data_IF_559801791790
#
_entry.id   IF_559801791790
#
_cell.length_a   1.000
_cell.length_b   1.000
_cell.length_c   1.000
_cell.angle_alpha   90.00
_cell.angle_beta   90.00
_cell.angle_gamma   90.00
#
_symmetry.space_group_name_H-M   'P 1'
#
loop_
_entity.id
_entity.type
_entity.pdbx_description
1 polymer ?
#
# COMPACT_ATOMS: atom_id res chain seq x y z
N UNK A 1 -1.28 6.31 -9.74
CA UNK A 1 -1.18 7.37 -9.32
C UNK A 1 0.37 7.34 -10.26
N UNK A 2 0.80 8.32 -10.53
CA UNK A 2 2.61 8.86 -11.20
C UNK A 2 3.11 8.49 -9.68
N UNK A 3 4.31 8.80 -10.20
CA UNK A 3 5.72 9.09 -8.44
C UNK A 3 5.60 10.24 -8.49
N UNK A 4 4.73 11.47 -8.87
CA UNK A 4 4.45 12.57 -8.06
C UNK A 4 3.22 12.76 -7.31
N UNK A 5 3.52 11.96 -6.07
CA UNK A 5 2.40 12.20 -4.85
C UNK A 5 2.41 13.12 -4.15
N UNK A 6 3.27 14.64 -4.89
CA UNK A 6 3.51 15.20 -3.50
C UNK A 6 4.33 14.69 -2.13
N UNK A 7 4.74 13.95 -2.57
CA UNK A 7 5.64 12.98 -1.51
C UNK A 7 4.89 12.62 -0.79
N UNK A 8 5.07 11.31 0.35
CA UNK A 8 4.51 10.41 1.23
C UNK A 8 3.74 10.82 1.80
N UNK A 9 3.47 12.57 2.13
CA UNK A 9 2.89 12.64 3.08
C UNK A 9 1.63 12.91 2.40
N UNK A 10 1.46 13.11 1.07
CA UNK A 10 0.46 13.90 0.18
C UNK A 10 -0.32 12.54 -0.50
N UNK A 11 0.86 10.94 -0.53
CA UNK A 11 0.04 9.46 -0.92
C UNK A 11 -0.61 9.74 0.60
N UNK A 12 -0.16 9.69 1.49
CA UNK A 12 -0.90 9.49 3.18
C UNK A 12 -2.33 10.62 3.37
N UNK A 13 -2.18 11.55 2.83
CA UNK A 13 -3.37 12.46 2.98
C UNK A 13 -4.07 12.02 1.86
N UNK A 14 -3.86 11.68 0.88
CA UNK A 14 -5.02 10.64 -0.62
C UNK A 14 -4.96 9.32 0.20
N UNK A 15 -4.79 8.68 1.02
CA UNK A 15 -5.11 7.23 1.82
C UNK A 15 -6.11 7.99 2.57
N UNK A 16 -6.39 8.60 3.53
CA UNK A 16 -6.94 9.49 4.32
C UNK A 16 -8.05 9.67 3.85
N UNK A 17 -8.03 10.77 2.66
CA UNK A 17 -9.41 11.66 2.04
C UNK A 17 -10.11 10.59 1.53
N UNK A 18 -9.59 9.32 0.75
CA UNK A 18 -10.44 8.23 0.04
C UNK A 18 -10.95 7.63 1.10
N UNK A 19 -10.16 7.10 2.26
CA UNK A 19 -11.02 6.08 3.59
C UNK A 19 -12.04 7.01 4.09
N UNK A 20 -12.21 8.53 4.11
CA UNK A 20 -13.03 9.50 4.90
C UNK A 20 -14.43 9.04 3.60
N UNK A 21 -14.33 9.56 2.47
CA UNK A 21 -15.03 9.26 1.26
C UNK A 21 -15.91 8.15 1.21
N UNK A 22 -15.24 6.85 1.67
CA UNK A 22 -15.77 5.60 1.64
C UNK A 22 -16.56 5.21 3.14
N UNK A 23 -16.31 6.14 3.72
CA UNK A 23 -16.95 6.00 4.97
C UNK A 23 -16.21 5.04 6.38
N UNK A 24 -14.58 5.49 5.89
CA UNK A 24 -13.84 4.48 7.17
C UNK A 24 -13.59 5.60 8.08
N UNK A 25 -14.23 4.62 9.41
CA UNK A 25 -13.64 5.61 10.82
C UNK A 25 -11.76 5.90 11.20
N UNK A 26 -11.20 4.53 11.18
CA UNK A 26 -10.00 4.33 10.87
C UNK A 26 -8.78 4.78 9.86
N UNK A 27 -8.12 4.98 9.94
CA UNK A 27 -6.89 5.90 9.65
C UNK A 27 -5.93 5.10 8.80
N UNK A 28 -5.49 5.61 7.23
CA UNK A 28 -4.66 4.92 6.40
C UNK A 28 -3.33 5.45 6.02
N UNK A 29 -2.95 4.87 5.81
CA UNK A 29 -1.32 4.84 5.38
C UNK A 29 -0.75 4.66 4.07
N UNK A 30 0.07 5.24 3.25
CA UNK A 30 0.26 4.88 1.91
C UNK A 30 1.59 3.44 1.98
N UNK A 31 1.11 2.69 1.73
CA UNK A 31 1.69 1.25 1.64
C UNK A 31 3.34 1.67 0.98
N UNK A 32 4.44 3.03 1.13
CA UNK A 32 5.25 3.37 0.47
C UNK A 32 6.56 3.12 1.41
N UNK A 33 7.90 3.15 0.88
CA UNK A 33 9.07 3.92 1.90
C UNK A 33 9.40 5.20 1.70
N UNK A 34 9.74 5.49 2.35
CA UNK A 34 9.67 7.53 2.15
C UNK A 34 11.75 7.86 2.39
N UNK A 35 12.19 8.77 2.64
CA UNK A 35 13.34 8.97 2.84
C UNK A 35 14.34 8.81 4.63
N UNK A 36 12.66 8.93 5.04
CA UNK A 36 12.96 8.75 6.62
C UNK A 36 12.10 7.40 7.12
N UNK A 37 11.64 6.59 6.54
CA UNK A 37 10.67 5.44 6.87
C UNK A 37 10.88 4.32 6.01
N UNK A 38 11.41 3.15 6.49
CA UNK A 38 11.15 1.83 5.48
C UNK A 38 9.43 1.21 5.62
N UNK A 39 9.72 0.60 4.53
CA UNK A 39 8.14 0.25 4.66
C UNK A 39 7.87 -0.54 5.72
N UNK A 40 8.51 -1.51 5.29
CA UNK A 40 8.08 -2.92 6.74
C UNK A 40 8.34 -2.07 8.30
N UNK A 41 8.34 -0.69 8.49
CA UNK A 41 8.14 0.36 9.56
C UNK A 41 6.80 1.05 9.71
N UNK A 42 6.00 0.79 8.18
CA UNK A 42 4.60 1.41 8.43
C UNK A 42 3.68 1.47 9.78
N UNK A 43 3.78 -0.03 10.03
CA UNK A 43 2.89 -0.81 11.14
C UNK A 43 3.67 -0.75 12.44
N UNK A 44 3.30 -0.26 13.71
CA UNK A 44 4.08 -0.64 14.80
C UNK A 44 4.64 -1.26 15.26
N UNK A 45 5.53 -1.74 15.55
CA UNK A 45 6.52 -2.92 15.96
C UNK A 45 5.64 -4.17 16.77
N UNK A 46 4.69 -3.82 17.82
CA UNK A 46 3.64 -4.25 18.24
C UNK A 46 2.51 -4.72 17.82
N UNK A 47 2.57 -4.55 16.29
CA UNK A 47 0.96 -4.78 15.95
C UNK A 47 1.38 -5.67 14.28
N UNK A 48 3.21 -6.04 14.37
CA UNK A 48 3.56 -7.04 13.07
C UNK A 48 2.91 -8.19 13.05
N UNK A 49 2.43 -8.85 14.10
CA UNK A 49 2.13 -10.47 14.10
C UNK A 49 0.83 -9.84 13.51
N UNK A 50 -0.20 -8.74 13.33
CA UNK A 50 -1.38 -9.30 13.23
C UNK A 50 -1.83 -9.23 12.00
N UNK A 51 -3.00 -10.23 11.91
CA UNK A 51 -3.28 -10.47 10.39
C UNK A 51 -3.50 -9.09 9.34
N UNK A 52 -3.37 -9.64 8.26
CA UNK A 52 -3.34 -8.59 6.90
C UNK A 52 -4.83 -9.09 6.46
N UNK A 53 -5.58 -8.09 6.33
CA UNK A 53 -6.51 -8.84 5.56
C UNK A 53 -7.37 -7.82 4.72
N UNK A 54 -7.86 -8.04 2.96
CA UNK A 54 -8.87 -7.61 2.22
C UNK A 54 -9.60 -6.36 3.50
N UNK A 55 -10.60 -5.56 2.42
CA UNK A 55 -11.80 -4.88 2.66
C UNK A 55 -12.88 -5.57 3.27
N UNK A 56 -12.92 -7.02 3.03
CA UNK A 56 -13.96 -7.35 3.49
C UNK A 56 -13.82 -8.52 4.61
N UNK A 57 -12.65 -8.22 4.91
CA UNK A 57 -12.19 -9.04 6.31
C UNK A 57 -11.67 -10.83 6.14
N UNK A 58 -11.35 -10.70 4.76
CA UNK A 58 -10.80 -11.94 4.56
C UNK A 58 -9.40 -11.82 4.41
N UNK A 59 -8.69 -12.64 5.00
CA UNK A 59 -7.39 -12.65 5.21
C UNK A 59 -6.24 -12.99 3.90
N UNK A 60 -5.34 -11.81 3.64
CA UNK A 60 -4.38 -12.11 2.77
C UNK A 60 -3.11 -12.78 3.02
N UNK A 61 -2.97 -12.18 4.49
CA UNK A 61 -1.57 -12.90 4.82
C UNK A 61 -1.61 -13.18 6.25
N UNK A 62 -1.00 -14.06 7.51
CA UNK A 62 -1.26 -14.23 8.73
C UNK A 62 -0.44 -13.44 9.78
N UNK A 63 0.55 -12.45 8.50
CA UNK A 63 0.76 -11.27 10.01
C UNK A 63 0.94 -10.09 8.87
N UNK A 64 1.43 -8.87 9.30
CA UNK A 64 2.41 -8.23 8.27
C UNK A 64 3.48 -8.35 8.21
N UNK A 65 4.71 -9.37 8.83
CA UNK A 65 6.12 -9.78 8.45
C UNK A 65 5.98 -10.58 7.50
N UNK A 66 5.07 -11.32 7.30
CA UNK A 66 4.82 -12.37 5.85
C UNK A 66 4.83 -11.86 4.73
N UNK A 67 4.40 -10.58 4.60
CA UNK A 67 4.59 -9.58 3.51
C UNK A 67 5.68 -9.62 2.92
N UNK A 68 7.26 -8.78 3.86
CA UNK A 68 8.19 -8.99 3.96
C UNK A 68 9.29 -10.29 3.80
N UNK A 69 8.57 -11.56 4.16
CA UNK A 69 9.30 -12.62 3.87
C UNK A 69 8.92 -13.45 2.85
N UNK A 70 8.44 -13.02 2.06
CA UNK A 70 7.96 -13.08 0.53
C UNK A 70 7.18 -14.42 0.72
N UNK A 71 6.08 -14.38 1.39
CA UNK A 71 5.06 -15.41 1.30
C UNK A 71 4.23 -15.21 0.51
N UNK A 72 3.34 -16.08 -0.09
CA UNK A 72 2.28 -15.86 -1.04
C UNK A 72 0.91 -15.25 -0.44
N UNK A 73 0.88 -14.69 -1.20
CA UNK A 73 -0.95 -14.20 -0.65
C UNK A 73 -2.02 -14.32 -0.79
N UNK A 74 -2.70 -14.93 -0.22
CA UNK A 74 -3.69 -15.80 -0.43
C UNK A 74 -4.95 -15.41 -1.82
N UNK A 75 -5.18 -16.52 -2.22
CA UNK A 75 -5.76 -16.29 -3.53
C UNK A 75 -6.82 -16.28 -3.42
N UNK A 76 -7.30 -14.56 -2.98
CA UNK A 76 -8.69 -13.91 -2.74
C UNK A 76 -8.47 -12.68 -3.44
N UNK A 77 -9.58 -11.76 -3.98
CA UNK A 77 -9.71 -10.23 -4.45
C UNK A 77 -9.16 -9.29 -3.27
N UNK A 78 -7.90 -8.49 -3.72
CA UNK A 78 -8.16 -6.86 -2.90
C UNK A 78 -8.94 -6.19 -3.55
N UNK A 79 -9.63 -5.19 -2.80
CA UNK A 79 -10.50 -4.25 -3.41
C UNK A 79 -9.68 -2.96 -3.26
N UNK A 80 -10.12 -1.70 -3.86
CA UNK A 80 -10.34 -0.06 -3.55
C UNK A 80 -11.37 0.05 -2.81
N UNK A 81 -10.93 1.40 -2.35
CA UNK A 81 -12.05 2.07 -1.32
C UNK A 81 -13.21 1.85 -1.95
N UNK A 82 -14.22 2.39 -3.05
CA UNK A 82 -15.02 1.94 -3.80
C UNK A 82 -15.62 0.54 -4.20
N UNK A 83 -14.92 -0.12 -3.35
CA UNK A 83 -15.50 -2.30 -3.68
C UNK A 83 -15.47 -2.52 -5.04
N UNK A 84 -14.30 -1.71 -6.02
CA UNK A 84 -14.06 -2.67 -7.34
C UNK A 84 -13.02 -3.54 -6.88
N UNK A 85 -12.99 -4.87 -7.88
CA UNK A 85 -11.80 -5.54 -7.63
C UNK A 85 -10.88 -5.40 -8.24
N UNK A 86 -9.50 -4.73 -7.85
CA UNK A 86 -8.40 -4.41 -8.45
C UNK A 86 -7.74 -5.36 -9.52
N UNK A 87 -7.48 -6.71 -9.14
CA UNK A 87 -7.65 -7.97 -10.24
C UNK A 87 -7.75 -7.76 -12.16
N UNK A 88 -9.32 -7.76 -11.94
CA UNK A 88 -10.15 -7.11 -13.03
C UNK A 88 -10.51 -6.32 -13.28
N UNK A 89 -10.64 -5.40 -12.71
CA UNK A 89 -11.78 -3.85 -12.97
C UNK A 89 -10.39 -3.55 -13.94
N UNK A 90 -10.76 -2.82 -15.12
CA UNK A 90 -10.30 -2.09 -16.26
C UNK A 90 -9.15 -0.84 -15.86
N UNK A 91 -10.15 0.11 -14.46
CA UNK A 91 -9.11 1.20 -14.55
C UNK A 91 -7.96 1.25 -14.11
N UNK A 92 -7.53 -0.03 -14.04
CA UNK A 92 -5.93 -0.52 -13.55
C UNK A 92 -5.65 -1.20 -14.56
N UNK A 93 -4.94 -0.79 -15.98
CA UNK A 93 -4.61 -1.39 -17.04
C UNK A 93 -3.09 -2.47 -16.45
N UNK A 94 -2.38 -1.04 -16.06
CA UNK A 94 -1.25 -1.54 -14.99
C UNK A 94 -0.95 -2.51 -13.85
N UNK A 95 -1.25 -3.77 -13.65
CA UNK A 95 -1.33 -4.80 -12.02
C UNK A 95 0.02 -5.11 -11.68
N UNK A 96 0.57 -3.41 -11.22
CA UNK A 96 1.61 -3.11 -10.53
C UNK A 96 1.50 -2.28 -9.50
N UNK A 97 2.35 -2.39 -8.43
CA UNK A 97 2.03 -1.41 -6.76
C UNK A 97 3.25 -0.74 -6.79
N UNK A 98 3.28 0.96 -6.39
CA UNK A 98 4.60 1.15 -6.42
C UNK A 98 4.63 1.06 -4.57
N UNK A 99 6.17 0.60 -4.30
CA UNK A 99 6.37 0.30 -3.44
C UNK A 99 7.50 1.55 -2.48
N UNK A 100 8.62 1.26 -3.34
CA UNK A 100 10.04 2.29 -3.57
C UNK A 100 10.92 1.55 -2.12
N UNK A 101 10.76 0.02 -2.24
CA UNK A 101 11.24 -0.51 -1.43
C UNK A 101 12.04 -1.83 -1.80
N UNK A 102 13.23 -2.45 -1.45
CA UNK A 102 13.45 -4.07 -1.64
C UNK A 102 12.55 -5.02 -1.06
N UNK A 103 12.61 -6.73 -1.26
CA UNK A 103 11.59 -7.49 -0.97
C UNK A 103 11.48 -7.66 0.69
N UNK A 104 12.19 -7.18 1.74
CA UNK A 104 12.80 -7.23 2.52
C UNK A 104 11.83 -5.45 3.66
N UNK A 105 11.46 -5.00 2.52
CA UNK A 105 10.59 -3.58 2.67
C UNK A 105 11.61 -2.75 3.53
N UNK A 106 12.89 -2.57 3.14
CA UNK A 106 13.52 -1.61 3.25
C UNK A 106 13.78 -0.68 2.42
N UNK A 107 13.83 0.51 2.26
CA UNK A 107 13.95 1.22 1.24
C UNK A 107 15.22 0.82 0.10
N UNK A 108 14.64 1.49 -1.10
CA UNK A 108 15.18 0.73 -1.92
C UNK A 108 16.57 1.69 -2.28
N UNK A 109 17.85 1.48 -2.66
CA UNK A 109 18.99 2.23 -3.68
C UNK A 109 18.89 2.70 -4.83
N UNK A 110 17.88 1.89 -5.81
CA UNK A 110 17.49 2.25 -7.47
C UNK A 110 15.93 3.13 -7.20
N UNK A 111 15.59 3.78 -6.10
CA UNK A 111 14.54 5.15 -5.70
C UNK A 111 13.49 4.82 -5.49
N UNK A 112 12.84 5.98 -5.16
CA UNK A 112 11.51 6.08 -4.95
C UNK A 112 10.93 7.41 -5.40
N UNK A 113 11.46 7.37 -6.73
CA UNK A 113 11.12 8.96 -7.26
C UNK A 113 10.63 10.41 -6.98
N UNK A 114 12.15 10.68 -6.62
CA UNK A 114 12.68 11.43 -5.66
C UNK A 114 11.70 11.92 -4.23
N UNK A 115 11.69 11.00 -3.53
CA UNK A 115 10.70 10.90 -2.39
C UNK A 115 9.52 11.27 -2.64
N UNK A 116 9.18 10.58 -3.54
CA UNK A 116 7.52 10.52 -4.54
C UNK A 116 7.27 12.26 -4.69
N UNK A 117 7.87 12.45 -5.26
CA UNK A 117 7.79 14.04 -5.72
C UNK A 117 8.01 14.08 -7.05
N UNK A 118 8.10 13.43 -7.75
CA UNK A 118 9.06 13.42 -9.45
C UNK A 118 8.11 12.17 -10.19
N UNK A 119 7.69 13.08 -11.58
CA UNK A 119 7.15 11.84 -12.18
C UNK A 119 8.29 11.97 -13.72
N UNK A 120 8.91 11.90 -13.52
CA UNK A 120 9.93 12.76 -14.96
C UNK A 120 10.24 11.01 -15.28
N UNK A 121 10.23 11.00 -16.38
CA UNK A 121 10.80 9.61 -17.49
C UNK A 121 12.17 9.35 -17.30
N UNK A 122 12.69 10.18 -16.36
CA UNK A 122 14.55 10.02 -16.31
C UNK A 122 14.58 9.61 -14.99
N UNK A 123 14.22 9.55 -14.18
CA UNK A 123 13.53 8.98 -12.95
C UNK A 123 12.66 7.44 -12.39
N UNK A 124 13.00 6.96 -11.54
CA UNK A 124 12.71 5.78 -11.23
C UNK A 124 12.07 5.50 -10.28
N UNK A 125 11.26 4.21 -9.43
CA UNK A 125 10.86 4.03 -8.29
C UNK A 125 10.47 2.57 -8.32
N UNK A 126 10.69 1.85 -7.41
CA UNK A 126 10.24 0.84 -7.34
C UNK A 126 8.95 -0.05 -7.43
N UNK A 127 8.83 -0.72 -7.99
CA UNK A 127 7.05 -1.25 -8.14
C UNK A 127 7.17 -2.84 -8.03
N UNK A 128 6.32 -3.42 -7.83
CA UNK A 128 6.11 -4.91 -7.81
C UNK A 128 4.89 -5.37 -8.64
N UNK A 129 4.66 -6.16 -9.57
CA UNK A 129 3.59 -6.90 -10.20
C UNK A 129 2.40 -7.63 -8.80
N UNK A 130 1.14 -7.04 -9.42
CA UNK A 130 0.22 -7.65 -7.66
C UNK A 130 -0.57 -8.63 -8.71
N UNK A 131 -0.48 -10.00 -8.04
CA UNK A 131 -1.61 -10.50 -8.22
C UNK A 131 -2.11 -12.06 -7.36
N UNK A 132 -3.22 -12.94 -7.55
CA UNK A 132 -3.85 -13.96 -6.44
C UNK A 132 -2.84 -14.78 -6.80
N UNK A 133 -2.85 -15.27 -5.31
CA UNK A 133 -1.57 -16.40 -4.56
C UNK A 133 0.12 -16.02 -5.37
N UNK A 134 0.69 -15.00 -5.91
CA UNK A 134 1.57 -14.31 -5.67
C UNK A 134 2.37 -13.10 -4.08
N UNK A 135 3.16 -13.73 -3.94
CA UNK A 135 3.78 -12.27 -3.03
C UNK A 135 3.49 -11.03 -3.00
N UNK A 136 3.83 -10.12 -2.07
CA UNK A 136 3.25 -9.04 -2.82
C UNK A 136 4.14 -8.01 -3.55
N UNK A 137 5.46 -8.16 -3.05
CA UNK A 137 6.72 -7.52 -3.62
C UNK A 137 6.86 -8.41 -4.43
N UNK A 138 6.55 -9.47 -5.20
CA UNK A 138 7.07 -10.24 -6.35
C UNK A 138 7.33 -9.79 -7.70
N UNK A 139 8.40 -9.79 -8.31
CA UNK A 139 9.40 -8.86 -9.44
C UNK A 139 8.86 -7.56 -9.33
N UNK A 140 9.68 -7.33 -8.11
CA UNK A 140 10.24 -5.91 -8.00
C UNK A 140 11.31 -5.10 -8.86
N UNK A 141 10.71 -4.48 -9.25
CA UNK A 141 11.85 -3.95 -10.64
C UNK A 141 11.49 -2.25 -10.51
N UNK A 142 12.59 -1.42 -11.33
CA UNK A 142 12.69 -0.39 -11.79
C UNK A 142 11.38 0.20 -12.29
N UNK A 143 10.77 1.19 -12.22
CA UNK A 143 9.32 1.66 -13.16
C UNK A 143 9.64 3.03 -13.46
N UNK A 144 9.54 3.40 -14.52
CA UNK A 144 9.73 5.19 -14.39
C UNK A 144 8.21 5.62 -13.80
N UNK A 145 8.88 7.19 -13.20
CA UNK A 145 8.05 7.68 -12.27
C UNK A 145 6.87 8.55 -12.74
N UNK A 146 6.74 8.24 -14.47
CA UNK A 146 5.85 8.78 -14.86
C UNK A 146 4.78 7.94 -15.00
N UNK A 147 4.83 6.75 -14.83
CA UNK A 147 3.81 5.31 -15.02
C UNK A 147 3.14 5.63 -14.17
N UNK A 148 1.30 5.31 -14.19
CA UNK A 148 0.31 5.37 -13.32
C UNK A 148 0.50 3.91 -12.99
N UNK A 149 0.95 3.71 -11.88
CA UNK A 149 0.57 2.58 -11.13
C UNK A 149 0.22 2.61 -9.93
N UNK A 150 -0.46 1.39 -9.21
CA UNK A 150 -1.50 1.47 -7.89
C UNK A 150 -0.87 1.49 -7.00
N UNK A 151 -1.70 2.47 -5.76
CA UNK A 151 -1.00 2.44 -4.32
C UNK A 151 -2.13 2.11 -3.80
N UNK A 152 -0.97 1.17 -2.71
CA UNK A 152 -2.00 0.68 -1.29
C UNK A 152 -1.95 1.25 -0.40
N UNK A 153 -3.17 1.44 0.26
CA UNK A 153 -3.19 2.12 1.17
C UNK A 153 -3.40 1.11 3.05
N UNK A 154 -2.79 1.09 3.78
CA UNK A 154 -2.55 0.12 5.06
C UNK A 154 -3.09 0.85 6.02
N UNK A 155 -4.34 0.34 6.85
CA UNK A 155 -4.46 0.96 8.18
C UNK A 155 -3.72 0.46 9.40
N UNK A 156 -3.61 1.99 9.65
CA UNK A 156 -2.85 2.06 10.66
C UNK A 156 -3.66 2.65 12.19
N UNK A 157 -3.51 1.93 12.77
CA UNK A 157 -4.26 1.54 13.93
C UNK A 157 -3.97 2.74 15.27
N UNK A 158 -4.39 3.85 15.09
CA UNK A 158 -4.37 5.48 15.87
C UNK A 158 -5.12 4.74 17.23
N UNK A 159 -4.12 3.60 18.13
CA UNK A 159 -4.69 3.10 19.18
C UNK A 159 -4.55 4.72 19.98
N UNK A 160 -4.86 5.27 20.98
CA UNK A 160 -4.92 5.66 22.00
C UNK A 160 -5.34 5.03 23.10
N UNK A 161 -4.70 4.24 24.02
CA UNK A 161 -4.78 2.90 24.74
C UNK A 161 -6.00 3.79 25.27
N UNK A 162 -7.36 3.43 25.15
CA UNK A 162 -8.33 3.33 26.29
C UNK A 162 -9.41 2.28 25.50
N UNK A 163 -9.35 1.52 25.96
CA UNK A 163 -11.01 0.71 26.25
C UNK A 163 -10.26 -1.08 25.90
N UNK A 164 -10.97 -1.35 27.71
CA UNK A 164 -10.62 -3.05 27.56
C UNK A 164 -11.05 -4.22 26.71
N UNK A 165 -11.33 -3.97 25.23
CA UNK A 165 -11.61 -4.80 24.44
C UNK A 165 -10.76 -5.72 23.68
N UNK A 166 -10.33 -6.55 24.33
CA UNK A 166 -9.92 -7.46 22.82
C UNK A 166 -10.96 -7.88 21.49
N UNK A 167 -10.92 -6.18 20.88
CA UNK A 167 -11.10 -6.76 19.25
C UNK A 167 -9.77 -7.41 18.76
N UNK A 168 -9.45 -8.37 17.97
CA UNK A 168 -8.78 -9.04 16.94
C UNK A 168 -8.36 -7.28 15.93
N UNK A 169 -7.18 -6.95 16.69
CA UNK A 169 -6.46 -6.52 15.63
C UNK A 169 -6.50 -7.09 14.10
N UNK A 170 -6.97 -5.83 12.89
CA UNK A 170 -6.80 -6.57 11.85
C UNK A 170 -5.75 -5.46 10.91
N UNK A 171 -5.25 -5.75 10.09
CA UNK A 171 -4.56 -4.31 9.27
C UNK A 171 -5.48 -4.79 7.75
N UNK A 172 -5.89 -4.15 7.91
CA UNK A 172 -6.27 -3.73 6.40
C UNK A 172 -5.73 -3.41 5.51
N UNK A 173 -5.45 -3.97 3.87
CA UNK A 173 -4.93 -3.21 2.70
C UNK A 173 -6.10 -3.21 1.86
N UNK A 174 -5.97 -1.47 1.93
CA UNK A 174 -7.23 -1.10 0.40
C UNK A 174 -6.41 -0.49 -0.55
N UNK A 175 -6.56 -0.52 -1.75
CA UNK A 175 -6.48 0.21 -2.96
C UNK A 175 -6.75 1.45 -2.68
N UNK A 176 -5.63 2.16 -3.21
CA UNK A 176 -6.01 4.10 -3.42
C UNK A 176 -6.08 4.14 -4.87
N UNK A 177 -7.18 4.86 -5.48
CA UNK A 177 -7.63 5.13 -6.82
C UNK A 177 -6.51 5.60 -7.80
N UNK A 178 -6.49 5.93 -8.96
CA UNK A 178 -6.03 5.98 -9.78
C UNK A 178 -7.38 7.12 -10.44
N UNK A 179 -6.51 8.75 -10.39
CA UNK A 179 -6.86 10.10 -10.89
C UNK A 179 -8.12 9.81 -10.94
N UNK A 180 -9.32 9.93 -9.54
CA UNK A 180 -9.95 11.06 -10.26
C UNK A 180 -9.32 12.58 -9.39
N UNK A 181 -9.34 13.75 -10.53
CA UNK A 181 -8.83 15.14 -10.34
C UNK A 181 -9.48 15.42 -9.21
N UNK A 182 -9.13 15.15 -7.73
CA UNK A 182 -8.65 16.47 -6.81
C UNK A 182 -8.58 17.80 -7.13
N UNK A 183 -9.85 18.26 -7.92
CA UNK A 183 -9.33 19.67 -8.18
C UNK A 183 -8.38 20.78 -8.28
#
# INVERSE_FOLDING_TARGET
MSGNMRGVRGADLACYQQARQANFRTTFRAFLSSHVQDLNKVVHSGDRDTPVVNLRGERLFDSWSDIFQQQQMADIPIYSFNRRNVFIDSIWPEKRIWHGSDSSGLRSESGYCSAWRSAASSQVGRASFIGRGLPLLHDSRDSECSRELIVLCIEVFFCSKFSSFSFFSLINIIFSFNNYKIF
#
